data_IF_961790274126
#
_entry.id   IF_961790274126
#
_cell.length_a   1.000
_cell.length_b   1.000
_cell.length_c   1.000
_cell.angle_alpha   90.00
_cell.angle_beta   90.00
_cell.angle_gamma   90.00
#
_symmetry.space_group_name_H-M   'P 1'
#
loop_
_entity.id
_entity.type
_entity.pdbx_description
1 polymer ?
#
# COMPACT_ATOMS: atom_id res chain seq x y z
N UNK A 1 -29.45 -32.40 2.93
CA UNK A 1 -29.11 -30.88 3.24
C UNK A 1 -29.84 -30.27 4.56
N UNK A 2 -31.23 -30.86 4.73
CA UNK A 2 -31.89 -30.35 5.86
C UNK A 2 -31.73 -30.59 7.60
N UNK A 3 -30.88 -31.94 7.23
CA UNK A 3 -30.49 -32.67 8.58
C UNK A 3 -29.08 -31.61 9.31
N UNK A 4 -28.41 -31.43 8.75
CA UNK A 4 -26.78 -30.86 8.91
C UNK A 4 -27.04 -29.48 9.68
N UNK A 5 -27.96 -28.81 8.94
CA UNK A 5 -28.49 -27.38 9.25
C UNK A 5 -29.05 -27.21 10.28
N UNK A 6 -30.19 -28.89 10.43
CA UNK A 6 -30.87 -28.64 11.73
C UNK A 6 -29.96 -29.22 13.10
N UNK A 7 -28.86 -30.07 12.59
CA UNK A 7 -27.40 -30.29 13.50
C UNK A 7 -26.95 -29.10 14.25
N UNK A 8 -26.66 -27.96 13.44
CA UNK A 8 -25.91 -26.78 13.54
C UNK A 8 -26.93 -25.72 14.83
N UNK A 9 -28.16 -25.87 14.07
CA UNK A 9 -28.61 -25.30 15.07
C UNK A 9 -29.11 -25.52 16.79
N UNK A 10 -28.93 -26.84 16.64
CA UNK A 10 -29.12 -27.60 18.30
C UNK A 10 -27.42 -27.53 18.83
N UNK A 11 -26.12 -28.25 17.89
CA UNK A 11 -25.27 -27.68 18.23
C UNK A 11 -25.46 -25.84 18.96
N UNK A 12 -25.22 -25.09 18.35
CA UNK A 12 -25.92 -23.78 18.81
C UNK A 12 -26.56 -23.82 19.82
N UNK A 13 -27.26 -23.93 19.91
CA UNK A 13 -28.67 -24.02 21.05
C UNK A 13 -27.83 -24.59 22.56
N UNK A 14 -27.21 -26.01 22.23
CA UNK A 14 -26.35 -26.42 23.14
C UNK A 14 -25.13 -25.64 23.98
N UNK A 15 -24.73 -24.81 23.17
CA UNK A 15 -23.51 -24.21 23.16
C UNK A 15 -23.62 -23.14 23.91
N UNK A 16 -25.14 -22.39 23.79
CA UNK A 16 -25.85 -21.15 24.69
C UNK A 16 -25.98 -21.56 25.74
N UNK A 17 -27.11 -22.85 26.23
CA UNK A 17 -27.17 -23.27 27.03
C UNK A 17 -26.18 -23.80 28.30
N UNK A 18 -25.23 -23.98 27.90
CA UNK A 18 -24.12 -24.02 28.39
C UNK A 18 -23.34 -23.42 29.44
N UNK A 19 -23.52 -23.18 30.86
CA UNK A 19 -23.24 -22.32 31.72
C UNK A 19 -22.17 -22.40 31.74
N UNK A 20 -21.26 -23.54 32.20
CA UNK A 20 -19.64 -23.79 32.21
C UNK A 20 -19.10 -24.24 31.23
N UNK A 21 -18.61 -23.15 30.42
CA UNK A 21 -17.84 -23.87 28.93
C UNK A 21 -16.78 -24.43 29.16
N UNK A 22 -15.89 -24.46 30.26
CA UNK A 22 -14.51 -25.08 30.69
C UNK A 22 -15.25 -27.00 30.24
N UNK A 23 -16.36 -26.81 30.70
CA UNK A 23 -16.80 -28.50 30.20
C UNK A 23 -16.07 -29.02 28.87
N UNK A 24 -15.60 -30.47 29.43
CA UNK A 24 -14.38 -30.90 28.10
C UNK A 24 -15.31 -32.03 27.42
N UNK A 25 -14.58 -32.42 26.18
CA UNK A 25 -15.47 -33.79 25.94
C UNK A 25 -15.49 -34.92 26.48
N UNK A 26 -14.50 -35.13 27.52
CA UNK A 26 -15.18 -36.26 28.71
C UNK A 26 -16.26 -35.82 29.40
N UNK A 27 -17.03 -34.90 29.39
CA UNK A 27 -18.01 -34.56 30.23
C UNK A 27 -19.71 -34.50 29.33
N UNK A 28 -19.05 -34.56 28.21
CA UNK A 28 -20.51 -34.98 26.75
C UNK A 28 -20.89 -36.11 27.17
N UNK A 29 -22.32 -36.12 26.86
CA UNK A 29 -23.04 -37.47 26.62
C UNK A 29 -22.67 -38.25 25.72
N UNK A 30 -23.00 -39.60 26.02
CA UNK A 30 -22.64 -40.63 24.91
C UNK A 30 -23.36 -40.36 23.12
N UNK A 31 -24.65 -39.73 23.19
CA UNK A 31 -25.66 -38.83 22.34
C UNK A 31 -24.42 -37.49 20.97
N UNK A 32 -24.01 -36.75 22.03
CA UNK A 32 -23.38 -35.47 21.85
C UNK A 32 -21.86 -35.85 21.37
N UNK A 33 -21.20 -36.88 22.12
CA UNK A 33 -19.82 -37.66 21.19
C UNK A 33 -20.01 -38.22 19.70
N UNK A 34 -21.57 -38.94 19.63
CA UNK A 34 -21.75 -39.31 18.58
C UNK A 34 -22.13 -38.52 17.26
N UNK A 35 -22.74 -37.35 17.87
CA UNK A 35 -22.97 -36.50 16.66
C UNK A 35 -22.43 -35.46 16.29
N UNK A 36 -21.05 -34.98 17.29
CA UNK A 36 -20.66 -33.97 17.35
C UNK A 36 -18.83 -33.75 17.00
N UNK A 37 -18.45 -35.14 17.99
CA UNK A 37 -17.49 -35.63 17.90
C UNK A 37 -16.75 -36.00 16.28
N UNK A 38 -15.04 -35.55 16.45
CA UNK A 38 -14.47 -35.33 14.64
C UNK A 38 -13.57 -37.13 15.34
N UNK A 39 -14.17 -37.48 15.94
CA UNK A 39 -13.85 -38.72 15.90
C UNK A 39 -14.83 -40.13 15.05
N UNK A 40 -16.02 -39.30 15.18
CA UNK A 40 -17.15 -40.12 14.43
C UNK A 40 -17.21 -39.69 13.22
N UNK A 41 -17.91 -41.11 12.33
CA UNK A 41 -18.20 -40.57 10.81
C UNK A 41 -19.08 -39.24 10.62
N UNK A 42 -20.58 -38.92 11.64
CA UNK A 42 -21.90 -38.14 11.62
C UNK A 42 -20.70 -36.72 11.97
N UNK A 43 -19.71 -36.62 13.21
CA UNK A 43 -19.53 -35.60 13.32
C UNK A 43 -18.16 -34.86 12.39
N UNK A 44 -17.52 -35.71 11.75
CA UNK A 44 -16.81 -35.32 10.58
C UNK A 44 -17.62 -34.51 9.54
N UNK A 45 -18.53 -35.47 9.33
CA UNK A 45 -19.47 -34.46 8.25
C UNK A 45 -20.38 -33.27 8.62
N UNK A 46 -20.68 -33.03 9.99
CA UNK A 46 -21.30 -31.58 10.33
C UNK A 46 -19.94 -30.77 10.50
N UNK A 47 -18.63 -31.22 10.51
CA UNK A 47 -17.62 -30.35 10.69
C UNK A 47 -17.36 -29.84 9.26
N UNK A 48 -17.16 -30.68 8.77
CA UNK A 48 -17.29 -30.48 7.03
C UNK A 48 -18.15 -29.32 6.74
N UNK A 49 -19.37 -29.44 7.30
CA UNK A 49 -20.61 -28.29 6.88
C UNK A 49 -19.63 -27.14 7.01
N UNK A 50 -19.23 -26.92 7.94
CA UNK A 50 -19.04 -25.56 8.21
C UNK A 50 -17.93 -24.95 7.53
N UNK A 51 -18.40 -23.80 7.10
CA UNK A 51 -17.45 -22.73 6.60
C UNK A 51 -16.50 -22.55 7.47
N UNK A 52 -15.49 -21.70 7.14
CA UNK A 52 -14.66 -21.21 8.20
C UNK A 52 -14.57 -19.61 8.32
N UNK A 53 -15.91 -18.74 7.68
CA UNK A 53 -16.33 -17.71 8.69
C UNK A 53 -17.80 -18.13 9.87
N UNK A 54 -18.55 -19.37 9.47
CA UNK A 54 -19.22 -19.53 10.29
C UNK A 54 -18.62 -19.86 11.68
N UNK A 55 -17.23 -20.47 11.52
CA UNK A 55 -16.28 -20.86 12.71
C UNK A 55 -15.93 -19.68 13.51
N UNK A 56 -14.99 -18.64 12.56
CA UNK A 56 -14.61 -17.73 13.09
C UNK A 56 -16.01 -16.63 13.60
N UNK A 57 -17.04 -16.44 13.12
CA UNK A 57 -18.08 -16.12 13.41
C UNK A 57 -18.52 -16.44 15.06
N UNK A 58 -18.71 -17.29 15.92
CA UNK A 58 -18.67 -18.00 16.73
C UNK A 58 -17.69 -17.61 17.70
N UNK A 59 -16.34 -17.37 17.68
CA UNK A 59 -15.42 -16.81 18.26
C UNK A 59 -15.59 -15.29 18.58
N UNK A 60 -16.20 -14.52 17.57
CA UNK A 60 -16.27 -13.02 17.72
C UNK A 60 -17.44 -12.88 18.63
N UNK A 61 -18.94 -13.79 17.83
CA UNK A 61 -19.75 -13.58 19.18
C UNK A 61 -19.44 -13.90 20.44
N UNK A 62 -18.57 -14.97 21.13
CA UNK A 62 -17.73 -14.90 22.16
C UNK A 62 -17.46 -14.06 22.82
N UNK A 63 -16.04 -13.38 21.98
CA UNK A 63 -15.86 -12.09 22.38
C UNK A 63 -16.39 -10.75 22.67
N UNK A 64 -17.98 -10.93 21.63
CA UNK A 64 -18.87 -10.01 22.12
C UNK A 64 -19.23 -10.23 23.30
N UNK A 65 -19.68 -11.20 23.57
CA UNK A 65 -20.49 -11.48 25.29
C UNK A 65 -19.65 -11.43 26.48
N UNK A 66 -18.47 -11.62 26.22
CA UNK A 66 -17.05 -11.39 27.01
C UNK A 66 -16.54 -10.34 27.13
N UNK A 67 -16.72 -9.51 26.40
CA UNK A 67 -15.72 -8.22 26.34
C UNK A 67 -14.33 -8.23 26.35
N UNK A 68 -13.67 -9.45 25.75
CA UNK A 68 -12.58 -9.80 25.21
C UNK A 68 -12.50 -10.97 24.08
N UNK A 69 -10.81 -11.26 23.65
CA UNK A 69 -10.68 -12.51 23.01
C UNK A 69 -10.61 -13.44 24.25
N UNK A 70 -11.56 -14.47 23.69
CA UNK A 70 -11.78 -15.69 24.29
C UNK A 70 -10.44 -16.84 24.61
N UNK A 71 -10.63 -16.72 25.44
CA UNK A 71 -9.35 -18.30 25.76
C UNK A 71 -10.33 -19.41 25.45
N UNK A 72 -9.39 -20.67 24.31
CA UNK A 72 -9.95 -21.63 24.47
C UNK A 72 -10.82 -22.43 25.14
N UNK A 73 -10.87 -22.08 26.59
CA UNK A 73 -11.68 -22.83 27.43
C UNK A 73 -13.63 -21.73 27.57
N UNK A 74 -12.92 -20.83 27.47
CA UNK A 74 -14.20 -19.88 27.16
C UNK A 74 -15.31 -20.25 26.26
N UNK A 75 -14.67 -21.16 25.15
CA UNK A 75 -15.60 -21.44 23.88
C UNK A 75 -16.09 -22.72 24.39
N UNK A 76 -17.70 -22.49 23.80
CA UNK A 76 -17.69 -24.61 23.81
C UNK A 76 -17.03 -25.60 23.45
N UNK A 77 -17.05 -26.84 23.75
CA UNK A 77 -15.63 -27.82 23.44
C UNK A 77 -16.31 -27.89 22.43
N UNK A 78 -17.36 -28.45 21.59
CA UNK A 78 -17.31 -29.06 19.67
C UNK A 78 -16.30 -27.94 18.93
N UNK A 79 -16.64 -26.37 19.31
CA UNK A 79 -16.28 -25.57 18.54
C UNK A 79 -14.82 -25.29 18.64
N UNK A 80 -14.17 -25.51 19.57
CA UNK A 80 -13.18 -25.73 20.25
C UNK A 80 -12.21 -26.38 19.05
N UNK A 81 -12.52 -28.04 18.94
CA UNK A 81 -12.04 -28.82 18.48
C UNK A 81 -11.95 -28.61 17.15
N UNK A 82 -13.06 -28.26 16.52
CA UNK A 82 -13.55 -27.32 15.35
C UNK A 82 -12.04 -26.54 14.74
N UNK A 83 -12.40 -25.31 15.27
CA UNK A 83 -11.26 -24.24 15.14
C UNK A 83 -9.79 -24.55 15.13
N UNK A 84 -9.29 -25.75 15.94
CA UNK A 84 -7.95 -26.20 16.33
C UNK A 84 -7.77 -27.05 15.00
N UNK A 85 -8.98 -27.69 14.41
CA UNK A 85 -8.61 -28.70 13.59
C UNK A 85 -8.65 -27.41 12.11
N UNK A 86 -9.05 -26.83 11.94
CA UNK A 86 -9.06 -26.13 10.66
C UNK A 86 -8.06 -24.51 10.86
N UNK A 87 -7.80 -23.93 12.28
CA UNK A 87 -6.60 -23.01 12.12
C UNK A 87 -5.52 -23.37 12.72
N UNK A 88 -5.30 -24.64 12.96
CA UNK A 88 -4.15 -25.87 13.75
C UNK A 88 -3.73 -24.67 15.44
N UNK A 89 -3.68 -23.78 15.85
CA UNK A 89 -3.66 -23.42 17.02
C UNK A 89 -4.53 -22.12 17.13
N UNK A 90 -5.24 -21.87 18.73
CA UNK A 90 -6.15 -20.86 18.71
C UNK A 90 -6.00 -19.55 18.50
N UNK A 91 -4.50 -19.20 18.39
CA UNK A 91 -3.94 -17.86 18.55
C UNK A 91 -4.46 -17.48 17.03
N UNK A 92 -4.12 -18.21 16.18
CA UNK A 92 -4.19 -18.11 14.51
C UNK A 92 -5.86 -17.52 14.14
N UNK A 93 -6.49 -18.57 15.06
CA UNK A 93 -7.98 -18.36 15.35
C UNK A 93 -8.34 -17.19 15.15
N UNK A 94 -8.15 -16.62 16.60
CA UNK A 94 -8.30 -15.14 17.03
C UNK A 94 -7.66 -14.04 16.10
N UNK A 95 -6.51 -14.39 15.24
CA UNK A 95 -6.44 -13.35 14.44
C UNK A 95 -6.89 -13.33 13.49
N UNK A 96 -8.01 -14.32 12.59
CA UNK A 96 -8.27 -14.64 11.61
C UNK A 96 -10.01 -14.17 12.09
N UNK A 97 -10.17 -14.30 13.30
CA UNK A 97 -11.34 -13.23 13.73
C UNK A 97 -11.03 -12.33 13.96
N UNK A 98 -10.07 -11.56 13.38
CA UNK A 98 -9.93 -9.69 14.23
C UNK A 98 -9.56 -9.32 15.49
N UNK A 99 -9.12 -10.75 16.16
CA UNK A 99 -9.27 -10.29 17.34
C UNK A 99 -7.75 -10.48 17.97
N UNK A 100 -7.13 -9.96 19.12
CA UNK A 100 -5.58 -10.08 19.70
C UNK A 100 -5.43 -11.84 19.78
N UNK A 101 -4.26 -12.17 20.17
CA UNK A 101 -3.97 -13.34 20.51
C UNK A 101 -3.58 -13.38 21.86
N UNK A 102 -3.82 -12.27 22.59
CA UNK A 102 -4.31 -12.05 24.04
C UNK A 102 -5.32 -12.53 24.68
N UNK A 103 -5.57 -13.79 24.48
CA UNK A 103 -6.97 -14.62 25.29
C UNK A 103 -7.53 -14.20 26.27
N UNK A 104 -8.47 -14.49 27.13
CA UNK A 104 -8.66 -14.78 28.57
C UNK A 104 -8.99 -13.15 29.24
N UNK A 105 -8.93 -13.26 30.21
CA UNK A 105 -9.19 -12.24 30.99
C UNK A 105 -8.38 -11.48 31.15
N UNK A 106 -7.05 -11.61 31.04
CA UNK A 106 -5.84 -10.87 30.86
C UNK A 106 -5.55 -10.45 29.29
N UNK A 107 -6.44 -10.93 28.41
CA UNK A 107 -6.47 -10.68 26.99
C UNK A 107 -6.22 -9.00 27.06
N UNK A 108 -6.61 -8.76 25.68
CA UNK A 108 -6.59 -7.30 25.34
C UNK A 108 -8.24 -7.36 24.85
N UNK A 109 -9.31 -6.43 25.82
CA UNK A 109 -10.61 -6.17 26.28
C UNK A 109 -10.75 -5.58 24.51
N UNK A 110 -12.05 -5.86 24.05
CA UNK A 110 -13.01 -5.26 22.85
C UNK A 110 -12.98 -4.09 23.16
N UNK A 111 -13.39 -3.16 23.56
CA UNK A 111 -13.44 -1.85 23.81
C UNK A 111 -11.69 -1.42 23.70
N UNK A 112 -10.74 -1.83 23.61
CA UNK A 112 -9.26 -1.46 23.55
C UNK A 112 -8.87 -1.52 22.01
N UNK A 113 -8.94 -2.70 21.57
CA UNK A 113 -9.13 -3.16 20.44
C UNK A 113 -9.83 -2.20 19.41
N UNK A 114 -11.10 -1.64 19.95
CA UNK A 114 -12.02 -0.97 18.74
C UNK A 114 -11.57 0.89 19.43
N UNK A 115 -11.53 1.02 20.48
CA UNK A 115 -10.52 2.34 20.19
C UNK A 115 -8.71 2.33 19.68
N UNK A 116 -8.09 1.36 19.90
CA UNK A 116 -6.90 1.30 18.75
C UNK A 116 -7.11 1.29 17.16
N UNK A 117 -8.15 0.34 16.75
CA UNK A 117 -8.43 1.09 15.59
C UNK A 117 -9.35 2.05 15.38
N UNK A 118 -10.13 2.98 16.06
CA UNK A 118 -10.62 3.93 15.96
C UNK A 118 -9.33 5.18 16.05
N UNK A 119 -8.35 5.36 16.53
CA UNK A 119 -7.23 5.58 16.91
C UNK A 119 -6.34 5.42 15.70
N UNK A 120 -6.51 4.34 14.93
CA UNK A 120 -5.69 4.39 13.50
C UNK A 120 -6.06 4.90 12.47
N UNK A 121 -7.80 5.08 12.28
CA UNK A 121 -8.15 5.54 11.37
C UNK A 121 -8.86 7.20 11.12
N UNK A 122 -8.37 7.42 12.27
CA UNK A 122 -8.01 8.89 12.96
C UNK A 122 -6.73 9.84 12.08
N UNK A 123 -5.39 8.57 12.16
CA UNK A 123 -4.46 8.96 12.47
C UNK A 123 -4.15 9.11 10.59
N UNK A 124 -5.33 8.29 9.70
CA UNK A 124 -4.70 8.34 8.63
C UNK A 124 -5.68 9.15 7.83
N UNK A 125 -7.02 9.73 8.85
CA UNK A 125 -7.59 11.12 8.30
C UNK A 125 -6.78 11.91 8.16
N UNK A 126 -6.00 12.24 9.56
CA UNK A 126 -5.03 13.27 9.77
C UNK A 126 -3.99 13.38 8.59
N UNK A 127 -3.75 12.20 8.37
CA UNK A 127 -2.43 12.51 7.21
C UNK A 127 -3.39 12.69 5.90
N UNK A 128 -4.78 12.90 5.46
CA UNK A 128 -5.01 12.54 4.55
C UNK A 128 -5.24 14.43 4.68
N UNK A 129 -6.19 14.72 5.68
CA UNK A 129 -6.58 16.47 5.74
C UNK A 129 -4.94 17.31 5.56
N UNK A 130 -4.52 17.11 6.70
CA UNK A 130 -3.42 17.77 5.96
C UNK A 130 -2.72 17.87 4.52
N UNK A 131 -2.38 17.07 4.10
CA UNK A 131 -2.34 16.59 2.79
C UNK A 131 -3.03 17.82 1.66
N UNK A 132 -4.42 17.90 2.09
CA UNK A 132 -5.19 19.09 1.62
C UNK A 132 -4.94 20.21 1.91
N UNK A 133 -4.96 20.73 3.28
CA UNK A 133 -3.97 21.48 3.85
C UNK A 133 -3.23 22.65 3.34
N UNK A 134 -1.67 21.13 3.27
CA UNK A 134 -0.85 21.58 2.41
C UNK A 134 -0.65 22.18 1.24
N UNK A 135 -1.82 21.69 0.57
CA UNK A 135 -1.71 21.63 -1.30
C UNK A 135 -0.70 20.56 -1.70
N UNK A 136 0.26 19.59 -0.83
CA UNK A 136 0.99 19.11 -1.51
C UNK A 136 0.86 17.43 -0.21
N UNK A 137 1.29 16.49 -1.27
CA UNK A 137 2.00 15.21 -0.82
C UNK A 137 2.83 15.96 1.00
N UNK A 138 2.24 15.49 1.83
CA UNK A 138 2.75 15.63 3.44
C UNK A 138 4.02 14.57 3.63
N UNK A 139 4.71 15.71 4.09
CA UNK A 139 6.17 14.76 4.43
C UNK A 139 6.19 14.10 6.02
N UNK A 140 6.98 13.46 6.39
CA UNK A 140 7.21 12.54 7.63
C UNK A 140 7.46 13.98 8.54
N UNK A 141 8.18 15.03 8.24
CA UNK A 141 8.50 16.12 9.18
C UNK A 141 7.51 16.82 9.26
N UNK A 142 6.47 17.12 8.61
CA UNK A 142 4.79 17.18 8.73
C UNK A 142 3.80 17.00 9.84
N UNK A 143 5.05 15.68 10.43
CA UNK A 143 3.99 14.56 11.50
C UNK A 143 4.51 13.88 12.66
N UNK A 144 5.82 15.17 13.39
CA UNK A 144 6.74 14.70 14.28
C UNK A 144 5.99 13.57 15.39
N UNK A 145 5.36 14.40 15.59
CA UNK A 145 4.60 14.00 17.19
C UNK A 145 3.65 12.33 16.85
N UNK A 146 3.23 12.25 15.54
CA UNK A 146 2.69 11.03 15.33
C UNK A 146 3.52 10.12 14.42
N UNK A 147 4.66 10.26 13.86
CA UNK A 147 5.37 9.28 13.56
C UNK A 147 5.58 8.16 14.51
N UNK A 148 5.55 8.22 15.67
CA UNK A 148 6.17 6.91 16.54
C UNK A 148 4.26 6.10 16.67
N UNK A 149 3.21 6.51 16.57
CA UNK A 149 2.04 5.69 15.90
C UNK A 149 1.72 5.50 14.98
N UNK A 150 2.12 5.85 13.99
CA UNK A 150 2.16 5.05 12.94
C UNK A 150 2.94 4.52 12.19
N UNK A 151 4.15 4.84 12.94
CA UNK A 151 5.08 3.36 13.30
C UNK A 151 4.83 1.94 13.55
N UNK A 152 3.67 1.86 14.45
CA UNK A 152 3.10 0.78 14.58
C UNK A 152 2.79 -0.47 13.75
N UNK A 153 2.23 0.28 12.83
CA UNK A 153 1.12 -0.14 11.52
C UNK A 153 1.74 -0.23 10.27
N UNK A 154 2.95 0.41 10.48
CA UNK A 154 3.67 0.89 8.71
C UNK A 154 5.03 0.47 9.07
N UNK A 155 5.72 0.22 7.80
CA UNK A 155 7.05 0.25 7.85
C UNK A 155 8.02 1.30 7.21
N UNK A 156 6.90 1.98 6.00
CA UNK A 156 7.65 2.91 4.94
C UNK A 156 6.49 4.21 5.34
N UNK A 157 6.74 5.38 5.07
CA UNK A 157 5.94 6.63 4.44
C UNK A 157 4.97 6.12 3.32
N UNK A 158 5.55 5.31 2.50
CA UNK A 158 4.86 5.20 1.26
C UNK A 158 3.78 4.22 1.67
N UNK A 159 3.78 3.26 2.34
CA UNK A 159 2.44 2.26 2.68
C UNK A 159 1.42 3.43 3.51
N UNK A 160 2.10 4.60 4.34
CA UNK A 160 1.00 5.26 4.96
C UNK A 160 0.42 6.33 4.13
N UNK A 161 0.74 6.75 3.20
CA UNK A 161 0.38 7.46 1.72
C UNK A 161 -0.63 6.74 1.10
N UNK A 162 -0.34 5.38 0.68
CA UNK A 162 -0.99 4.63 0.13
C UNK A 162 -2.42 3.76 1.01
N UNK A 163 -2.42 3.89 2.18
CA UNK A 163 -3.53 3.50 3.54
C UNK A 163 -4.07 4.61 3.59
N UNK A 164 -3.96 6.01 3.29
CA UNK A 164 -4.47 7.25 3.36
C UNK A 164 -4.96 7.82 2.57
N UNK A 165 -4.84 6.71 1.34
CA UNK A 165 -5.85 7.15 -0.27
C UNK A 165 -4.88 8.03 -1.08
N UNK A 166 -3.49 8.32 -0.53
CA UNK A 166 -2.89 9.43 -1.44
C UNK A 166 -1.81 8.93 -1.86
N UNK A 167 -2.58 8.87 -3.48
CA UNK A 167 -1.88 8.50 -4.40
C UNK A 167 -0.79 9.65 -5.14
N UNK A 168 0.47 9.65 -6.22
CA UNK A 168 1.51 10.71 -6.36
C UNK A 168 1.18 10.71 -7.74
N UNK A 169 0.08 10.74 -8.66
CA UNK A 169 -0.81 10.69 -9.51
C UNK A 169 -1.89 12.57 -8.89
N UNK A 170 -2.68 12.41 -7.76
CA UNK A 170 -3.47 13.16 -7.67
C UNK A 170 -2.81 14.21 -6.22
N UNK A 171 -1.15 14.77 -6.61
CA UNK A 171 -0.08 15.53 -5.89
C UNK A 171 0.31 16.41 -6.15
N UNK A 172 -0.78 16.83 -7.47
CA UNK A 172 0.04 18.17 -8.09
C UNK A 172 -1.54 19.00 -8.35
N UNK A 173 -1.57 19.51 -8.07
CA UNK A 173 -2.65 20.65 -8.46
C UNK A 173 -2.25 22.07 -9.22
N UNK A 174 -3.42 22.22 -9.80
CA UNK A 174 -3.26 23.58 -10.82
C UNK A 174 -3.76 24.56 -9.56
N UNK A 175 -2.68 25.86 -10.00
CA UNK A 175 -3.39 27.39 -9.33
C UNK A 175 -3.69 28.44 -9.92
N UNK A 176 -4.76 28.69 -9.69
CA UNK A 176 -5.94 29.91 -10.63
C UNK A 176 -5.28 31.06 -10.51
N UNK A 177 -4.76 31.56 -9.30
CA UNK A 177 -4.43 32.69 -8.80
C UNK A 177 -3.35 33.25 -8.37
N UNK A 178 -2.56 32.92 -9.41
CA UNK A 178 -0.73 32.94 -9.48
C UNK A 178 -0.63 34.44 -9.77
N UNK A 179 -0.24 34.85 -9.48
CA UNK A 179 0.33 36.44 -8.78
C UNK A 179 1.01 36.83 -9.82
N UNK A 180 1.28 37.81 -11.08
CA UNK A 180 2.27 38.59 -11.75
C UNK A 180 3.64 38.35 -11.43
N UNK A 181 3.72 38.46 -10.42
CA UNK A 181 5.78 38.25 -10.12
C UNK A 181 5.82 36.69 -10.31
N UNK A 182 4.83 35.58 -9.65
CA UNK A 182 5.03 34.29 -10.15
C UNK A 182 5.15 33.75 -11.01
N UNK A 183 4.10 34.84 -11.94
CA UNK A 183 3.83 34.36 -13.75
C UNK A 183 5.15 34.46 -14.02
N UNK A 184 5.93 35.27 -14.02
CA UNK A 184 7.21 35.98 -14.27
C UNK A 184 8.41 34.66 -13.92
N UNK A 185 7.94 34.44 -12.96
CA UNK A 185 9.32 33.47 -12.09
C UNK A 185 9.07 32.06 -12.64
N UNK A 186 8.15 31.59 -13.05
CA UNK A 186 7.52 30.22 -13.93
C UNK A 186 7.80 30.47 -15.63
N UNK A 187 7.37 31.56 -16.26
CA UNK A 187 8.47 31.74 -17.67
C UNK A 187 9.61 31.54 -17.64
N UNK A 188 10.76 32.06 -16.68
CA UNK A 188 11.68 32.22 -16.63
C UNK A 188 12.27 31.04 -16.61
N UNK A 189 11.48 30.26 -15.31
CA UNK A 189 11.62 28.94 -15.35
C UNK A 189 11.46 28.04 -16.92
N UNK A 190 10.29 27.99 -17.10
CA UNK A 190 10.19 27.36 -18.37
C UNK A 190 10.96 28.08 -19.41
N UNK A 191 11.83 29.18 -19.93
CA UNK A 191 13.03 29.89 -20.66
C UNK A 191 14.45 28.91 -20.29
N UNK A 192 14.16 28.54 -18.93
CA UNK A 192 15.72 27.65 -18.69
C UNK A 192 15.60 26.08 -19.12
N UNK A 193 14.29 25.84 -18.97
CA UNK A 193 14.11 24.39 -18.96
C UNK A 193 13.82 23.95 -20.69
N UNK A 194 13.75 24.90 -21.58
CA UNK A 194 13.93 25.20 -23.01
C UNK A 194 15.04 24.91 -23.54
N UNK A 195 15.97 25.74 -22.39
CA UNK A 195 17.61 25.91 -23.45
C UNK A 195 18.12 24.50 -22.40
N UNK A 196 18.08 24.01 -21.59
CA UNK A 196 18.23 23.06 -20.96
C UNK A 196 17.87 21.24 -21.95
N UNK A 197 16.65 21.74 -22.02
CA UNK A 197 16.08 20.75 -23.37
C UNK A 197 15.24 19.78 -22.61
N UNK A 198 14.98 19.86 -21.66
CA UNK A 198 14.40 19.12 -20.29
C UNK A 198 13.91 20.03 -19.07
N UNK A 199 13.24 19.34 -18.23
CA UNK A 199 13.04 20.12 -16.60
C UNK A 199 14.49 20.27 -16.15
N UNK A 200 14.84 21.50 -14.92
CA UNK A 200 15.68 21.76 -15.12
C UNK A 200 16.01 20.88 -13.14
N UNK A 201 17.13 20.41 -12.97
CA UNK A 201 16.87 19.93 -11.74
C UNK A 201 16.93 20.93 -10.46
N UNK A 202 16.67 20.36 -8.95
CA UNK A 202 16.29 21.51 -7.94
C UNK A 202 17.31 22.17 -7.73
N UNK A 203 18.72 21.63 -8.30
CA UNK A 203 20.28 21.94 -7.67
C UNK A 203 20.75 23.07 -9.30
N UNK A 204 19.99 23.36 -10.15
CA UNK A 204 20.20 24.36 -11.57
C UNK A 204 19.86 25.63 -11.02
N UNK A 205 18.78 25.77 -10.40
CA UNK A 205 18.04 26.94 -10.25
C UNK A 205 18.56 27.06 -9.14
N UNK A 206 18.48 28.66 -9.06
CA UNK A 206 19.31 29.82 -8.33
C UNK A 206 17.92 29.64 -6.83
N UNK A 207 18.71 29.71 -6.19
CA UNK A 207 18.21 28.85 -4.12
C UNK A 207 16.93 30.26 -4.09
N UNK A 208 17.19 31.18 -4.11
CA UNK A 208 16.14 32.57 -4.05
C UNK A 208 14.61 32.15 -4.53
N UNK A 209 14.88 32.02 -6.22
CA UNK A 209 14.07 31.54 -7.09
C UNK A 209 13.34 30.61 -6.69
N UNK A 210 14.14 29.45 -6.66
CA UNK A 210 13.44 28.14 -5.99
C UNK A 210 13.00 28.22 -4.74
N UNK A 211 12.88 28.75 -3.99
CA UNK A 211 12.45 29.06 -2.47
C UNK A 211 11.08 29.45 -2.70
N UNK A 212 10.91 30.88 -3.27
CA UNK A 212 10.05 31.46 -3.57
C UNK A 212 9.09 30.51 -3.84
N UNK A 213 9.21 30.28 -5.56
CA UNK A 213 8.22 29.39 -5.99
C UNK A 213 7.69 27.95 -5.35
N UNK A 214 8.92 27.41 -4.62
CA UNK A 214 8.11 26.32 -3.71
C UNK A 214 7.48 26.54 -2.98
N UNK A 215 7.55 27.95 -2.24
CA UNK A 215 6.54 28.62 -1.05
C UNK A 215 5.56 28.69 -1.58
N UNK A 216 5.22 29.17 -2.96
CA UNK A 216 3.80 29.47 -3.64
C UNK A 216 3.02 28.44 -3.52
N UNK A 217 3.94 27.71 -5.05
CA UNK A 217 3.22 26.64 -5.47
C UNK A 217 3.31 25.23 -4.58
N UNK A 218 3.40 25.08 -3.44
CA UNK A 218 4.20 24.13 -2.18
C UNK A 218 4.91 23.17 -2.33
N UNK A 219 5.21 22.81 -3.76
CA UNK A 219 6.68 21.79 -3.58
C UNK A 219 7.11 22.21 -4.97
N UNK A 220 8.49 21.12 -4.90
CA UNK A 220 9.21 21.74 -6.75
C UNK A 220 8.18 20.85 -7.92
N UNK A 221 7.71 19.80 -7.51
CA UNK A 221 7.24 18.83 -8.55
C UNK A 221 5.69 19.75 -8.76
N UNK A 222 4.82 20.38 -7.91
CA UNK A 222 4.18 21.23 -8.10
C UNK A 222 4.33 22.82 -9.06
N UNK A 223 5.49 23.01 -9.04
CA UNK A 223 6.17 24.07 -9.45
C UNK A 223 6.29 23.93 -10.80
N UNK A 224 6.97 22.51 -11.33
CA UNK A 224 7.01 22.22 -12.41
C UNK A 224 5.52 22.40 -13.06
N UNK A 225 4.89 21.46 -12.28
CA UNK A 225 3.24 21.20 -12.99
C UNK A 225 3.01 22.28 -13.52
N UNK A 226 2.98 23.72 -12.84
CA UNK A 226 2.40 25.04 -13.49
C UNK A 226 2.95 25.32 -14.55
N UNK A 227 3.88 24.85 -15.35
CA UNK A 227 4.56 24.82 -16.63
C UNK A 227 5.00 24.09 -17.41
N UNK A 228 3.60 22.95 -16.90
CA UNK A 228 3.55 21.64 -17.94
C UNK A 228 4.43 20.61 -17.83
N UNK A 229 5.64 20.69 -17.21
CA UNK A 229 6.37 20.13 -16.98
C UNK A 229 6.85 18.71 -15.52
N UNK A 230 6.94 17.61 -15.62
CA UNK A 230 7.30 16.88 -14.11
C UNK A 230 8.99 16.66 -14.42
N UNK A 231 9.12 16.27 -13.12
CA UNK A 231 10.53 16.57 -11.93
C UNK A 231 11.28 15.34 -12.95
N UNK A 232 12.70 15.51 -13.18
CA UNK A 232 13.61 14.56 -13.82
C UNK A 232 13.57 13.33 -12.44
N UNK A 233 13.05 11.94 -13.11
CA UNK A 233 12.52 11.44 -11.93
C UNK A 233 13.94 9.73 -12.18
N UNK A 234 14.51 9.15 -11.40
CA UNK A 234 15.17 8.19 -11.62
C UNK A 234 14.39 6.75 -11.90
N UNK A 235 14.55 6.09 -12.69
CA UNK A 235 14.44 4.58 -12.62
C UNK A 235 13.85 3.80 -11.58
N UNK A 236 14.48 4.10 -10.49
CA UNK A 236 13.59 3.45 -9.41
C UNK A 236 14.27 4.13 -8.32
N UNK A 237 12.87 5.10 -7.78
CA UNK A 237 13.27 6.17 -7.02
C UNK A 237 13.03 5.89 -5.50
N UNK A 238 13.66 5.87 -4.37
CA UNK A 238 13.42 5.40 -3.03
C UNK A 238 13.41 4.13 -2.46
N UNK A 239 14.31 3.08 -3.79
CA UNK A 239 14.16 1.83 -2.85
C UNK A 239 15.32 1.29 -1.83
N UNK A 240 15.45 2.31 -0.78
CA UNK A 240 16.19 2.08 0.27
C UNK A 240 15.42 3.51 1.36
N UNK A 241 14.33 3.53 1.27
CA UNK A 241 14.01 4.77 2.24
C UNK A 241 13.00 4.28 3.45
N UNK A 242 14.04 3.43 4.58
CA UNK A 242 13.06 2.63 5.48
C UNK A 242 12.91 3.70 6.60
N UNK A 243 11.60 3.88 7.02
CA UNK A 243 11.10 4.71 8.47
C UNK A 243 12.37 4.58 9.86
N UNK A 244 12.86 2.76 9.91
CA UNK A 244 13.78 2.95 10.80
C UNK A 244 14.63 3.99 11.40
N UNK A 245 15.32 4.52 12.31
CA UNK A 245 16.05 5.57 12.71
C UNK A 245 17.26 5.74 11.80
N UNK A 246 17.78 4.55 11.60
CA UNK A 246 19.06 4.01 11.30
C UNK A 246 19.72 4.01 9.68
N UNK A 247 19.64 5.67 9.49
CA UNK A 247 21.23 6.30 8.80
C UNK A 247 20.57 7.27 8.22
N UNK A 248 21.30 8.32 9.46
CA UNK A 248 21.26 9.78 8.84
C UNK A 248 22.44 10.10 7.94
N UNK A 249 22.81 9.17 7.20
CA UNK A 249 23.55 9.58 5.55
C UNK A 249 23.06 10.30 4.91
N UNK A 250 23.23 11.74 4.56
CA UNK A 250 22.95 12.68 3.86
C UNK A 250 23.78 12.18 2.30
N UNK A 251 23.16 11.63 1.35
CA UNK A 251 23.39 10.59 0.32
C UNK A 251 23.13 12.30 -0.92
N UNK A 252 24.69 12.43 -1.57
CA UNK A 252 24.70 14.01 -2.24
C UNK A 252 23.68 12.99 -3.60
N UNK A 253 22.75 14.10 -3.82
CA UNK A 253 22.10 13.55 -5.06
C UNK A 253 23.12 13.78 -5.69
N UNK A 254 23.05 12.89 -6.90
CA UNK A 254 24.09 12.28 -8.25
C UNK A 254 23.21 13.27 -9.30
N UNK A 255 24.56 14.06 -9.53
CA UNK A 255 24.09 14.52 -10.91
C UNK A 255 23.87 14.32 -12.51
N UNK A 256 24.71 13.41 -12.40
CA UNK A 256 24.38 12.14 -14.10
C UNK A 256 22.58 11.48 -14.09
N UNK A 257 22.23 11.95 -15.59
CA UNK A 257 21.10 11.93 -15.87
C UNK A 257 20.89 10.45 -16.76
N UNK A 258 21.57 9.59 -16.38
CA UNK A 258 21.73 8.28 -17.69
C UNK A 258 20.88 7.09 -16.36
N UNK A 259 20.51 7.53 -15.29
CA UNK A 259 19.30 6.76 -14.81
C UNK A 259 18.39 7.37 -14.50
N UNK A 260 17.75 8.22 -15.24
CA UNK A 260 16.63 9.13 -15.15
C UNK A 260 15.72 9.19 -16.16
N UNK A 261 14.10 9.48 -15.81
CA UNK A 261 12.89 9.54 -17.24
C UNK A 261 12.59 11.11 -17.15
N UNK A 262 12.80 11.42 -17.93
CA UNK A 262 12.02 13.04 -18.45
C UNK A 262 12.08 13.27 -19.32
N UNK A 263 11.13 14.23 -19.73
CA UNK A 263 10.45 14.26 -21.07
C UNK A 263 11.58 15.58 -21.69
N UNK A 264 11.85 15.10 -22.73
CA UNK A 264 12.73 16.27 -24.29
C UNK A 264 11.84 17.30 -24.40
N UNK A 265 12.44 18.41 -24.37
CA UNK A 265 11.75 19.89 -24.60
C UNK A 265 12.06 19.99 -26.11
N UNK A 266 12.95 19.99 -26.25
CA UNK A 266 13.92 20.42 -27.72
C UNK A 266 14.38 19.44 -28.80
N UNK A 267 13.99 18.09 -29.36
CA UNK A 267 13.50 17.34 -30.19
C UNK A 267 13.52 17.75 -31.33
N UNK A 268 14.94 18.01 -32.14
CA UNK A 268 14.93 18.50 -33.62
C UNK A 268 13.80 17.49 -34.48
N UNK A 269 13.49 17.67 -35.57
CA UNK A 269 12.93 17.01 -37.27
C UNK A 269 13.66 15.39 -37.39
N UNK A 270 15.21 15.67 -36.61
CA UNK A 270 15.72 14.19 -37.09
C UNK A 270 15.31 13.32 -36.14
N UNK A 271 15.45 13.47 -34.56
CA UNK A 271 15.07 13.06 -33.27
C UNK A 271 13.76 12.46 -33.64
N UNK A 272 12.61 13.29 -33.98
CA UNK A 272 11.51 12.89 -33.79
C UNK A 272 11.22 11.64 -35.09
N UNK A 273 12.00 11.78 -36.18
CA UNK A 273 11.68 10.69 -37.15
C UNK A 273 12.61 9.44 -36.44
N UNK A 274 13.42 9.71 -35.80
CA UNK A 274 14.30 8.35 -35.55
C UNK A 274 13.59 7.62 -34.11
N UNK A 275 12.76 8.48 -33.41
CA UNK A 275 11.57 8.20 -32.48
C UNK A 275 11.04 7.40 -33.14
N UNK A 276 10.26 8.02 -34.26
CA UNK A 276 9.22 7.06 -34.73
C UNK A 276 9.64 6.19 -35.40
N UNK A 277 11.42 5.64 -36.05
CA UNK A 277 11.70 4.14 -36.28
C UNK A 277 11.52 3.37 -35.08
N UNK A 278 11.93 4.02 -34.07
CA UNK A 278 11.69 3.01 -32.48
C UNK A 278 10.08 2.23 -32.72
N UNK A 279 9.58 3.48 -32.54
CA UNK A 279 7.83 3.24 -32.48
C UNK A 279 7.27 1.61 -33.49
N UNK A 280 7.93 2.15 -34.64
CA UNK A 280 7.34 1.10 -35.51
C UNK A 280 8.26 -0.38 -34.95
N UNK A 281 9.51 0.01 -34.98
CA UNK A 281 10.02 -1.38 -33.90
C UNK A 281 9.06 -2.11 -33.05
N UNK A 282 8.95 -1.24 -31.96
CA UNK A 282 7.95 -1.49 -30.92
C UNK A 282 6.89 -2.24 -31.67
N UNK A 283 6.34 -1.81 -32.37
CA UNK A 283 4.73 -2.43 -32.72
C UNK A 283 5.36 -3.62 -33.63
N UNK A 284 6.26 -3.67 -34.61
CA UNK A 284 6.53 -5.10 -34.67
C UNK A 284 6.92 -5.94 -34.15
N UNK A 285 7.55 -5.71 -32.82
CA UNK A 285 7.82 -7.05 -32.19
C UNK A 285 7.19 -7.24 -30.54
N UNK A 286 5.64 -6.26 -31.04
CA UNK A 286 4.35 -6.56 -30.01
C UNK A 286 5.13 -5.99 -28.83
N UNK A 287 6.19 -5.42 -28.49
CA UNK A 287 6.71 -5.25 -27.13
C UNK A 287 7.46 -4.32 -27.25
N UNK A 288 8.12 -3.34 -25.97
CA UNK A 288 9.46 -2.44 -26.27
C UNK A 288 10.39 -2.63 -26.35
N UNK A 289 11.32 -2.47 -27.56
CA UNK A 289 12.79 -3.16 -27.98
C UNK A 289 13.85 -3.21 -27.05
N UNK A 290 14.03 -3.85 -26.56
CA UNK A 290 15.64 -4.55 -26.68
C UNK A 290 16.76 -3.01 -27.05
N UNK A 291 17.98 -2.59 -25.85
CA UNK A 291 18.62 -1.72 -26.75
C UNK A 291 19.68 -2.77 -27.89
N UNK A 292 19.87 -3.79 -28.02
CA UNK A 292 20.50 -4.57 -29.10
C UNK A 292 19.69 -4.92 -30.34
N UNK A 293 17.84 -4.64 -30.53
CA UNK A 293 17.59 -4.96 -31.03
C UNK A 293 17.18 -3.83 -32.22
N UNK A 294 17.87 -2.50 -31.98
CA UNK A 294 17.83 -1.27 -32.51
C UNK A 294 19.39 -1.17 -33.33
N UNK A 295 19.13 -0.56 -34.89
CA UNK A 295 20.55 -0.01 -34.94
C UNK A 295 21.17 0.53 -34.32
N UNK A 296 22.76 0.46 -34.41
CA UNK A 296 23.45 1.50 -33.27
C UNK A 296 23.62 3.20 -33.60
N UNK A 297 23.36 2.95 -35.15
CA UNK A 297 23.83 4.15 -35.17
C UNK A 297 22.22 5.17 -34.41
N UNK A 298 21.21 5.16 -34.52
CA UNK A 298 19.90 4.86 -33.90
C UNK A 298 20.08 4.95 -32.71
N UNK A 299 21.08 3.86 -32.55
CA UNK A 299 21.01 4.23 -31.26
C UNK A 299 21.87 4.94 -30.13
N UNK A 300 22.53 5.36 -31.23
CA UNK A 300 23.80 6.37 -30.56
C UNK A 300 22.67 7.83 -30.65
N UNK A 301 22.50 8.05 -31.54
CA UNK A 301 21.96 9.11 -32.04
C UNK A 301 20.56 9.88 -31.06
N UNK A 302 19.71 8.69 -30.74
CA UNK A 302 19.07 8.79 -29.60
C UNK A 302 19.11 8.67 -28.02
N UNK A 303 20.45 8.17 -28.16
CA UNK A 303 21.45 8.13 -26.82
C UNK A 303 21.97 9.50 -26.82
N UNK A 304 22.31 10.26 -27.73
CA UNK A 304 22.83 11.97 -27.49
C UNK A 304 21.60 12.73 -26.97
N UNK A 305 20.47 12.55 -27.80
CA UNK A 305 19.34 13.49 -27.51
C UNK A 305 18.60 12.92 -25.99
N UNK A 306 18.26 11.84 -25.76
CA UNK A 306 17.31 11.48 -25.10
C UNK A 306 18.70 10.80 -23.55
N UNK A 307 19.43 11.33 -23.40
CA UNK A 307 20.49 10.53 -22.67
C UNK A 307 20.55 9.06 -22.53
N UNK A 308 19.35 8.54 -22.10
CA UNK A 308 19.97 7.41 -22.23
C UNK A 308 18.33 6.74 -23.05
N UNK A 309 18.62 5.18 -23.39
CA UNK A 309 17.68 4.20 -24.13
C UNK A 309 16.28 3.81 -23.42
N UNK A 310 17.07 4.04 -22.23
CA UNK A 310 15.55 3.78 -20.90
C UNK A 310 14.63 5.26 -21.80
N UNK A 311 15.26 6.14 -21.12
CA UNK A 311 14.56 7.39 -21.29
C UNK A 311 14.18 7.57 -23.12
N UNK A 312 14.95 6.65 -24.28
CA UNK A 312 14.54 7.27 -25.53
C UNK A 312 12.91 6.67 -25.61
N UNK A 313 12.37 5.33 -24.78
CA UNK A 313 11.54 4.25 -24.36
C UNK A 313 10.93 5.37 -23.73
N UNK A 314 11.04 5.91 -22.81
CA UNK A 314 10.34 6.83 -22.13
C UNK A 314 9.56 7.77 -22.68
N UNK A 315 9.73 8.62 -23.84
CA UNK A 315 9.30 9.31 -24.70
C UNK A 315 8.36 9.27 -25.61
N UNK A 316 8.59 7.64 -25.84
CA UNK A 316 7.27 6.71 -26.68
C UNK A 316 6.73 6.32 -25.86
N UNK A 317 6.12 6.59 -24.38
CA UNK A 317 5.29 5.75 -23.40
C UNK A 317 5.53 4.33 -23.86
N UNK A 318 6.92 3.60 -24.46
CA UNK A 318 7.01 2.23 -23.84
C UNK A 318 7.75 1.91 -22.86
N UNK A 319 7.48 2.40 -21.30
CA UNK A 319 8.31 1.96 -20.61
C UNK A 319 7.42 0.12 -20.01
N UNK A 320 8.76 -0.50 -19.72
CA UNK A 320 7.82 -1.78 -19.20
C UNK A 320 6.85 -1.25 -17.97
N UNK A 321 6.00 -2.01 -18.29
CA UNK A 321 4.93 -1.78 -16.93
C UNK A 321 5.79 -2.09 -15.84
N UNK A 322 5.59 -1.04 -15.02
CA UNK A 322 6.33 -1.24 -13.33
C UNK A 322 5.59 -2.52 -12.82
N UNK A 323 6.83 -3.57 -13.27
CA UNK A 323 6.11 -4.95 -12.29
C UNK A 323 6.09 -4.67 -11.36
N UNK A 324 4.28 -5.29 -11.41
CA UNK A 324 3.60 -5.21 -9.94
C UNK A 324 4.88 -5.42 -9.39
N UNK A 325 5.09 -4.22 -8.09
CA UNK A 325 6.24 -4.19 -7.29
C UNK A 325 5.66 -5.93 -6.30
N UNK A 326 6.32 -6.83 -6.35
CA UNK A 326 6.12 -8.20 -6.00
C UNK A 326 4.48 -7.64 -4.99
N UNK A 327 3.26 -8.28 -5.61
CA UNK A 327 2.14 -8.66 -4.82
C UNK A 327 2.29 -10.16 -4.09
N UNK A 328 3.19 -9.67 -2.72
CA UNK A 328 3.22 -10.18 -1.55
C UNK A 328 1.89 -9.89 -1.15
N UNK A 329 0.86 -10.92 -1.64
CA UNK A 329 -0.41 -10.80 -1.06
C UNK A 329 0.05 -11.70 -0.34
N UNK A 330 0.49 -10.83 1.33
CA UNK A 330 -0.03 -11.28 2.22
C UNK A 330 -1.61 -10.51 2.15
N UNK A 331 -2.52 -10.68 1.87
CA UNK A 331 -3.82 -10.36 2.09
C UNK A 331 -3.99 -9.75 3.27
N UNK A 332 -4.65 -8.79 3.37
CA UNK A 332 -5.02 -8.09 4.52
C UNK A 332 -5.87 -9.77 5.39
N UNK A 333 -5.46 -10.54 6.31
CA UNK A 333 -6.18 -11.42 7.14
C UNK A 333 -7.42 -10.57 7.13
N UNK A 334 -8.43 -10.52 6.73
CA UNK A 334 -9.96 -10.33 7.05
C UNK A 334 -10.34 -10.66 8.30
#
# INVERSE_FOLDING_TARGET
MTNLEEKKRRLAQLAAACTDPSETESEASEEELDEYSLQTAAGKLLYESFTDEELLNVVRKTAEQLGHSPAQREVFWVYRCYLKRRFEKWPYALQKAGLSKAAGRGGTSMARMEAERKHHRELLELVRERGIQLGRIPHPKDFQDELGDLAKYYQTWNQVLTAAGIHWEDTVHPIGDLEPEYRAMLEKLLEQARALGRAPLRSEVEEPLRKKLIARCGSWRNTLYQIGLEPVAHITPFSGTVLSNTNKGTKRHRTVLHECYYKVLNLDERAKRELEEVRRLAEKLGRPPKRKEAPEALRKDLQKWCGSWSNTLFQLGLQPEKKKTFQGTKEPRE
#
